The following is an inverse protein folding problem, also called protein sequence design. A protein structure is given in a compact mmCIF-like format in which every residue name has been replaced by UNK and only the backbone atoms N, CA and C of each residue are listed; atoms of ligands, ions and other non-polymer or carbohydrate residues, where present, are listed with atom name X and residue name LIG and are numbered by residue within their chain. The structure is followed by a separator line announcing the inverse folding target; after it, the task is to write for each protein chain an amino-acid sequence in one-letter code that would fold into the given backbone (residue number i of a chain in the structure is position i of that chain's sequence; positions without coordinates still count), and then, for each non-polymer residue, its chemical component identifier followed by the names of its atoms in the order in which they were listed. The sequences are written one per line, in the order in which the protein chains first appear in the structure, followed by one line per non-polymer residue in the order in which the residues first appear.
data_IF_732309178610
#
_entry.id   IF_732309178610
#
_cell.length_a   1.000
_cell.length_b   1.000
_cell.length_c   1.000
_cell.angle_alpha   90.00
_cell.angle_beta   90.00
_cell.angle_gamma   90.00
#
_symmetry.space_group_name_H-M   'P 1'
#
loop_
_entity.id
_entity.type
_entity.pdbx_description
1 polymer ?
#
# COMPACT_ATOMS: atom_id res chain seq x y z
N UNK A 1 10.58 15.95 19.66
CA UNK A 1 11.27 15.42 18.43
C UNK A 1 10.82 15.81 17.41
N UNK A 2 11.82 16.68 16.00
CA UNK A 2 11.11 17.04 14.93
C UNK A 2 11.09 15.50 14.58
N UNK A 3 10.13 14.87 13.75
CA UNK A 3 9.57 13.79 13.07
C UNK A 3 9.92 14.26 11.65
N UNK A 4 11.17 13.90 11.05
CA UNK A 4 11.61 13.74 9.69
C UNK A 4 10.93 13.54 8.88
N UNK A 5 9.89 14.42 7.84
CA UNK A 5 9.18 13.98 6.30
C UNK A 5 9.94 13.30 5.56
N UNK A 6 8.73 12.04 5.13
CA UNK A 6 9.21 11.38 4.12
C UNK A 6 8.81 12.22 2.84
N UNK A 7 9.50 12.82 2.40
CA UNK A 7 9.19 12.85 0.82
C UNK A 7 9.38 12.06 -0.18
N UNK A 8 10.07 10.92 -0.45
CA UNK A 8 9.47 10.10 -1.40
C UNK A 8 9.45 8.92 -1.07
N UNK A 9 8.75 7.58 -1.33
CA UNK A 9 8.14 6.76 -1.42
C UNK A 9 8.47 6.16 -2.08
N UNK A 10 9.33 4.57 -2.37
CA UNK A 10 8.96 3.59 -3.07
C UNK A 10 8.04 2.61 -2.36
N UNK A 11 6.87 1.88 -3.33
CA UNK A 11 6.17 1.02 -2.77
C UNK A 11 6.71 -0.27 -3.95
N UNK A 12 7.13 -1.65 -3.66
CA UNK A 12 7.37 -2.77 -4.52
C UNK A 12 6.32 -3.79 -4.05
N UNK A 13 5.53 -3.86 -5.23
CA UNK A 13 4.33 -4.91 -5.21
C UNK A 13 4.47 -5.96 -6.93
N UNK A 14 4.17 -7.08 -7.13
CA UNK A 14 4.04 -7.90 -7.75
C UNK A 14 2.73 -8.07 -8.20
N UNK A 15 1.85 -7.17 -7.69
CA UNK A 15 0.23 -6.46 -8.64
C UNK A 15 0.48 -5.91 -9.22
N UNK A 16 0.77 -6.39 -11.02
CA UNK A 16 0.98 -5.26 -11.91
C UNK A 16 -0.37 -4.15 -12.40
N UNK A 17 -1.64 -4.61 -11.53
CA UNK A 17 -3.19 -3.65 -11.90
C UNK A 17 -2.29 -2.71 -11.19
N UNK A 18 -1.90 -2.60 -10.01
CA UNK A 18 -1.44 -1.38 -8.53
C UNK A 18 -0.30 -1.31 -9.55
N UNK A 19 0.21 -1.46 -9.94
CA UNK A 19 1.74 -0.97 -10.27
C UNK A 19 1.43 -0.01 -11.50
N UNK A 20 0.33 -0.32 -12.82
CA UNK A 20 -0.30 0.01 -14.32
C UNK A 20 -1.23 0.79 -13.54
N UNK A 21 -1.76 1.23 -12.42
CA UNK A 21 -2.57 2.34 -12.06
C UNK A 21 -1.85 3.44 -11.35
N UNK A 22 -0.85 3.27 -10.93
CA UNK A 22 0.09 4.55 -10.28
C UNK A 22 0.73 4.98 -11.32
N UNK A 23 1.27 4.18 -12.30
CA UNK A 23 2.35 4.74 -13.60
C UNK A 23 1.20 5.49 -14.51
N UNK A 24 -0.24 4.90 -14.58
CA UNK A 24 -0.66 5.87 -15.50
C UNK A 24 -1.72 6.88 -14.83
N UNK A 25 -2.23 6.90 -13.71
CA UNK A 25 -3.45 7.39 -12.65
C UNK A 25 -4.45 7.02 -13.57
N UNK A 26 -4.90 5.87 -13.94
CA UNK A 26 -6.32 5.49 -14.30
C UNK A 26 -6.50 4.05 -13.76
N UNK A 27 -7.94 4.32 -13.29
CA UNK A 27 -8.46 3.16 -12.92
C UNK A 27 -9.71 2.83 -13.41
N UNK A 28 -10.40 1.20 -13.17
CA UNK A 28 -11.24 1.40 -13.46
C UNK A 28 -12.39 1.88 -12.44
N UNK A 29 -13.82 2.20 -12.74
CA UNK A 29 -14.27 3.10 -11.90
C UNK A 29 -14.59 2.97 -10.33
N UNK A 30 -14.74 1.39 -10.05
CA UNK A 30 -15.04 1.10 -8.52
C UNK A 30 -13.52 1.30 -7.71
N UNK A 31 -12.25 1.79 -8.87
CA UNK A 31 -11.38 1.80 -7.98
C UNK A 31 -10.55 3.36 -8.32
N UNK A 32 -11.66 4.42 -8.59
CA UNK A 32 -11.25 5.87 -8.77
C UNK A 32 -11.25 6.63 -7.42
N UNK A 33 -12.42 6.10 -6.70
CA UNK A 33 -12.37 6.63 -5.26
C UNK A 33 -10.94 6.50 -4.54
N UNK A 34 -10.67 5.04 -4.62
CA UNK A 34 -9.48 4.71 -3.26
C UNK A 34 -8.30 5.16 -4.38
N UNK A 35 -8.03 5.14 -5.60
CA UNK A 35 -6.80 5.79 -6.22
C UNK A 35 -7.18 7.75 -5.99
N UNK A 36 -7.90 8.13 -5.79
CA UNK A 36 -8.12 9.71 -5.42
C UNK A 36 -7.96 10.15 -4.07
N UNK A 37 -8.30 8.80 -3.39
CA UNK A 37 -7.99 9.49 -1.56
C UNK A 37 -6.76 8.98 -1.21
N UNK A 38 -5.85 7.96 -2.23
CA UNK A 38 -4.04 7.95 -2.34
C UNK A 38 -3.50 9.18 -2.72
N UNK A 39 -3.64 9.54 -3.62
CA UNK A 39 -3.35 11.18 -4.50
C UNK A 39 -3.91 12.14 -3.66
N UNK A 40 -5.21 12.11 -2.61
CA UNK A 40 -5.00 12.99 -1.96
C UNK A 40 -4.13 13.39 -0.83
N UNK A 41 -3.54 12.11 -0.38
CA UNK A 41 -2.52 12.22 0.75
C UNK A 41 -1.43 12.73 -0.01
N UNK A 42 -0.64 11.92 -0.87
CA UNK A 42 0.24 12.38 -1.53
C UNK A 42 0.24 13.85 -1.80
N UNK A 43 -0.38 15.03 -2.29
CA UNK A 43 -0.78 16.09 -2.53
C UNK A 43 -0.37 16.62 -1.04
N UNK A 44 -1.41 16.47 0.26
CA UNK A 44 -1.41 16.89 1.53
C UNK A 44 -0.29 16.86 1.97
N UNK A 45 0.84 15.78 2.01
CA UNK A 45 1.49 14.76 2.90
C UNK A 45 3.43 15.82 1.55
N UNK A 46 3.31 16.20 0.63
CA UNK A 46 3.58 16.57 0.00
C UNK A 46 5.09 15.82 -0.42
N UNK A 47 4.49 14.51 -0.73
CA UNK A 47 5.29 13.18 -0.99
C UNK A 47 5.20 12.85 -2.51
N UNK A 48 6.14 12.43 -2.63
CA UNK A 48 6.65 11.33 -4.38
C UNK A 48 6.42 9.99 -4.03
N UNK A 49 5.55 9.49 -4.84
CA UNK A 49 5.41 8.10 -4.93
C UNK A 49 5.58 7.56 -6.11
N UNK A 50 6.64 6.34 -5.89
CA UNK A 50 6.99 5.35 -6.81
C UNK A 50 6.70 3.71 -6.71
N UNK A 51 5.83 3.50 -7.49
CA UNK A 51 5.43 1.84 -7.47
C UNK A 51 5.86 0.93 -8.34
N UNK A 52 6.14 0.27 -8.27
CA UNK A 52 7.33 -0.48 -8.99
C UNK A 52 7.23 -1.99 -8.89
N UNK A 53 6.90 -2.81 -10.29
CA UNK A 53 6.71 -4.05 -10.35
C UNK A 53 8.05 -4.86 -9.49
N UNK A 54 7.41 -5.82 -8.73
CA UNK A 54 8.69 -7.23 -8.10
C UNK A 54 8.12 -8.54 -8.42
N UNK A 55 8.88 -9.44 -8.83
CA UNK A 55 8.29 -10.80 -9.08
C UNK A 55 7.68 -11.12 -7.63
N UNK A 56 6.73 -12.04 -7.63
CA UNK A 56 5.87 -12.62 -6.30
C UNK A 56 6.81 -13.16 -5.53
N UNK A 57 7.99 -14.06 -6.23
CA UNK A 57 9.11 -14.89 -5.16
C UNK A 57 9.68 -13.85 -3.92
N UNK A 58 9.71 -12.38 -4.50
CA UNK A 58 10.40 -11.61 -3.80
C UNK A 58 9.41 -10.52 -2.99
N UNK A 59 7.96 -10.89 -3.21
CA UNK A 59 6.76 -9.94 -2.66
C UNK A 59 6.53 -11.56 -1.68
N UNK A 60 7.27 -12.36 -1.15
CA UNK A 60 6.65 -13.58 -0.24
C UNK A 60 6.03 -13.04 1.01
N UNK A 61 6.76 -11.76 1.81
CA UNK A 61 6.19 -11.61 2.97
C UNK A 61 5.03 -10.87 2.88
N UNK A 62 4.44 -10.07 1.86
CA UNK A 62 3.20 -9.21 1.62
C UNK A 62 2.25 -10.49 1.24
N UNK A 63 2.62 -10.80 0.51
CA UNK A 63 1.57 -11.77 -0.24
C UNK A 63 1.02 -12.97 1.00
N UNK A 64 1.93 -13.07 1.89
CA UNK A 64 1.89 -14.63 2.95
C UNK A 64 1.19 -13.28 4.21
N UNK A 65 1.31 -12.43 3.94
CA UNK A 65 0.53 -11.35 5.29
C UNK A 65 -0.82 -11.33 5.05
N UNK A 66 -0.97 -10.49 3.10
CA UNK A 66 -2.36 -10.76 2.85
C UNK A 66 -3.44 -12.12 3.36
N UNK A 67 -2.90 -12.82 3.19
CA UNK A 67 -3.41 -13.84 3.45
C UNK A 67 -3.27 -14.83 4.86
N UNK A 68 -3.13 -13.75 5.84
CA UNK A 68 -3.14 -13.93 7.07
C UNK A 68 -2.23 -14.89 7.47
N UNK A 69 -1.54 -15.71 6.88
CA UNK A 69 -0.52 -16.64 7.29
C UNK A 69 0.69 -16.48 8.74
N UNK A 70 0.06 -15.81 9.87
CA UNK A 70 1.15 -15.09 10.53
C UNK A 70 2.17 -16.33 11.20
N UNK A 71 2.00 -17.62 11.26
CA UNK A 71 2.70 -18.59 11.86
C UNK A 71 4.02 -18.84 10.37
N UNK A 72 3.28 -19.03 9.26
CA UNK A 72 4.78 -18.88 8.35
C UNK A 72 5.18 -17.69 8.37
N UNK A 73 5.06 -16.39 8.43
CA UNK A 73 5.47 -14.83 8.78
C UNK A 73 6.58 -15.38 10.41
N UNK A 74 5.80 -16.02 10.96
CA UNK A 74 7.10 -15.49 12.32
C UNK A 74 7.97 -16.63 11.96
N UNK A 75 7.86 -17.41 11.31
CA UNK A 75 8.67 -18.83 10.69
C UNK A 75 9.80 -18.35 9.79
N UNK A 76 9.26 -17.34 9.06
CA UNK A 76 10.21 -16.80 7.78
C UNK A 76 10.68 -15.23 8.47
N UNK A 77 10.15 -14.78 9.35
CA UNK A 77 11.07 -13.85 10.16
C UNK A 77 10.95 -13.89 11.88
N UNK A 78 11.88 -14.51 12.06
CA UNK A 78 11.86 -14.48 13.96
C UNK A 78 11.83 -12.93 14.17
N UNK A 79 11.19 -12.84 15.73
CA UNK A 79 11.07 -12.01 16.23
C UNK A 79 10.09 -10.84 15.93
N UNK A 80 9.80 -11.09 14.62
CA UNK A 80 8.78 -10.27 14.08
C UNK A 80 7.25 -9.51 15.07
N UNK A 81 7.25 -8.34 14.70
CA UNK A 81 6.21 -7.86 15.67
C UNK A 81 5.09 -6.87 14.72
N UNK A 82 3.63 -7.54 14.97
CA UNK A 82 2.40 -7.30 14.19
C UNK A 82 1.91 -6.01 14.95
N UNK A 83 1.49 -5.36 14.32
CA UNK A 83 0.80 -3.71 14.73
C UNK A 83 -0.40 -4.44 13.76
N UNK A 84 -1.42 -3.73 15.16
CA UNK A 84 -3.25 -3.76 14.56
C UNK A 84 -3.01 -2.80 13.76
N UNK A 85 -4.13 -3.04 12.66
CA UNK A 85 -4.00 -1.92 11.46
C UNK A 85 -5.38 -1.88 11.41
N UNK A 86 -6.21 -0.33 10.77
CA UNK A 86 -6.97 0.21 11.04
C UNK A 86 -7.14 0.91 9.76
N UNK A 87 -7.99 0.49 8.80
CA UNK A 87 -7.85 1.05 7.21
C UNK A 87 -8.34 2.37 7.50
N UNK A 88 -7.84 3.42 6.62
CA UNK A 88 -8.36 4.88 6.84
C UNK A 88 -9.89 4.51 5.97
N UNK A 89 -10.74 5.27 6.42
CA UNK A 89 -12.52 5.19 5.98
C UNK A 89 -12.64 5.84 4.76
N UNK A 90 -12.31 6.49 3.94
CA UNK A 90 -11.79 7.50 2.85
C UNK A 90 -11.55 6.43 1.79
N UNK A 91 -10.84 5.33 1.87
CA UNK A 91 -10.46 4.14 1.18
C UNK A 91 -11.39 3.11 1.24
N UNK A 92 -12.29 2.97 2.55
CA UNK A 92 -13.21 1.95 2.31
C UNK A 92 -14.65 2.29 1.38
N UNK A 93 -14.69 3.44 0.73
CA UNK A 93 -15.78 3.41 -0.33
C UNK A 93 -17.06 4.01 0.69
N UNK A 94 -16.34 4.35 2.32
CA UNK A 94 -17.51 4.95 2.95
C UNK A 94 -18.44 5.99 1.81
N UNK A 95 -19.22 6.31 1.95
CA UNK A 95 -20.35 7.57 1.11
C UNK A 95 -19.92 8.31 2.26
N UNK A 96 -19.17 9.79 1.96
CA UNK A 96 -19.57 10.88 3.07
C UNK A 96 -20.72 11.18 2.69
N UNK A 97 -21.66 11.39 3.42
CA UNK A 97 -23.69 11.53 3.31
C UNK A 97 -23.23 13.13 3.08
#
# INVERSE_FOLDING_TARGET
MSVERVHHMAIYSDNTNTVALFDTLRALPAYNSIAKSAVDVLIRDDMQLRVTHILGKDNVIADVLSRKQFTLIMELIPGIQFSPFTPSQDALGAATR
#
